data_IF_983328278836
#
_entry.id   IF_983328278836
#
_cell.length_a   1.000
_cell.length_b   1.000
_cell.length_c   1.000
_cell.angle_alpha   90.00
_cell.angle_beta   90.00
_cell.angle_gamma   90.00
#
_symmetry.space_group_name_H-M   'P 1'
#
loop_
_entity.id
_entity.type
_entity.pdbx_description
1 polymer ?
#
# COMPACT_ATOMS: atom_id res chain seq x y z
N UNK A 1 19.02 -54.88 14.21
CA UNK A 1 18.46 -53.77 15.31
C UNK A 1 19.34 -53.57 15.85
N UNK A 2 19.57 -52.51 16.28
CA UNK A 2 18.79 -51.24 15.84
C UNK A 2 19.00 -49.63 15.90
N UNK A 3 18.56 -49.30 15.09
CA UNK A 3 19.28 -47.71 14.27
C UNK A 3 18.31 -46.72 14.96
N UNK A 4 19.33 -45.53 15.45
CA UNK A 4 18.66 -44.10 16.53
C UNK A 4 17.87 -43.77 15.37
N UNK A 5 16.95 -42.90 15.78
CA UNK A 5 16.14 -41.89 15.04
C UNK A 5 16.50 -40.30 14.71
N UNK A 6 17.53 -40.03 14.11
CA UNK A 6 17.48 -38.91 13.33
C UNK A 6 16.51 -37.95 13.76
N UNK A 7 16.86 -36.65 14.91
CA UNK A 7 15.49 -36.31 15.13
C UNK A 7 15.66 -34.99 14.18
N UNK A 8 14.35 -34.60 13.17
CA UNK A 8 14.30 -33.62 12.50
C UNK A 8 14.62 -32.12 13.11
N UNK A 9 15.53 -30.80 13.07
CA UNK A 9 15.55 -29.81 13.88
C UNK A 9 14.42 -29.33 12.80
N UNK A 10 13.73 -28.43 13.51
CA UNK A 10 12.93 -27.26 13.41
C UNK A 10 13.04 -26.30 12.72
N UNK A 11 13.53 -25.62 11.95
CA UNK A 11 13.65 -24.69 11.14
C UNK A 11 12.59 -23.56 11.84
N UNK A 12 13.02 -23.07 13.05
CA UNK A 12 11.96 -21.59 13.84
C UNK A 12 13.42 -20.69 13.31
N UNK A 13 12.19 -19.41 13.38
CA UNK A 13 12.77 -18.21 14.22
C UNK A 13 13.57 -17.34 12.76
N UNK A 14 13.39 -16.58 11.82
CA UNK A 14 14.24 -15.33 10.71
C UNK A 14 13.52 -14.39 11.43
N UNK A 15 12.47 -14.05 12.28
CA UNK A 15 11.88 -13.01 13.12
C UNK A 15 12.75 -11.79 13.58
N UNK A 16 14.10 -12.32 13.75
CA UNK A 16 15.16 -11.53 14.38
C UNK A 16 15.83 -10.24 13.54
N UNK A 17 15.55 -10.30 12.35
CA UNK A 17 16.73 -9.47 11.82
C UNK A 17 15.44 -8.22 11.12
N UNK A 18 14.37 -8.31 11.54
CA UNK A 18 13.97 -6.94 10.77
C UNK A 18 13.61 -5.89 11.99
N UNK A 19 13.16 -6.84 13.75
CA UNK A 19 13.39 -5.65 14.60
C UNK A 19 14.89 -5.19 15.00
N UNK A 20 16.21 -6.02 14.56
CA UNK A 20 17.08 -5.37 14.60
C UNK A 20 17.69 -4.17 13.77
N UNK A 21 16.65 -3.67 12.76
CA UNK A 21 17.59 -2.88 12.16
C UNK A 21 16.93 -1.51 12.18
N UNK A 22 15.20 -1.40 13.12
CA UNK A 22 14.83 -0.41 13.60
C UNK A 22 16.49 0.47 14.16
N UNK A 23 16.71 -0.72 15.25
CA UNK A 23 17.79 -0.45 16.26
C UNK A 23 19.12 -0.05 15.52
N UNK A 24 19.18 -0.51 14.18
CA UNK A 24 20.69 -0.30 13.24
C UNK A 24 20.79 1.47 12.49
N UNK A 25 18.85 1.51 12.01
CA UNK A 25 19.34 3.18 12.20
C UNK A 25 19.27 4.34 12.99
N UNK A 26 18.88 3.63 14.35
CA UNK A 26 19.65 4.15 15.60
C UNK A 26 20.67 4.22 15.78
N UNK A 27 21.17 3.28 15.73
CA UNK A 27 22.76 2.93 15.89
C UNK A 27 23.58 3.80 15.13
N UNK A 28 23.64 3.97 13.24
CA UNK A 28 23.99 4.74 12.38
C UNK A 28 24.08 5.96 12.97
N UNK A 29 23.70 6.69 13.55
CA UNK A 29 23.74 8.07 14.56
C UNK A 29 24.76 8.05 15.40
N UNK A 30 24.81 6.59 15.93
CA UNK A 30 26.23 6.31 16.85
C UNK A 30 27.87 6.81 16.20
N UNK A 31 27.92 6.97 15.01
CA UNK A 31 29.10 7.02 14.74
C UNK A 31 29.50 8.40 14.23
N UNK A 32 28.81 9.73 15.08
CA UNK A 32 28.78 10.66 14.62
C UNK A 32 28.87 11.80 15.97
N UNK A 33 28.65 10.71 17.29
CA UNK A 33 29.55 11.31 18.70
C UNK A 33 28.74 12.51 19.09
N UNK A 34 27.46 11.90 18.66
CA UNK A 34 25.74 12.55 19.51
C UNK A 34 25.52 12.43 20.63
N UNK A 35 25.25 12.99 21.51
CA UNK A 35 24.75 12.53 23.03
C UNK A 35 23.12 11.81 22.55
N UNK A 36 22.64 10.39 23.17
CA UNK A 36 21.35 10.20 22.74
C UNK A 36 20.39 11.23 23.23
N UNK A 37 19.53 11.62 23.00
CA UNK A 37 18.41 11.82 23.67
C UNK A 37 17.20 10.84 24.55
N UNK A 38 16.51 11.51 25.08
CA UNK A 38 15.95 10.28 26.00
C UNK A 38 15.56 9.46 24.93
N UNK A 39 14.66 9.93 23.94
CA UNK A 39 13.31 9.11 23.44
C UNK A 39 14.25 7.76 22.73
N UNK A 40 15.03 7.97 22.12
CA UNK A 40 15.64 6.60 21.17
C UNK A 40 15.83 5.26 22.26
N UNK A 41 16.41 5.85 23.93
CA UNK A 41 16.07 4.63 24.63
C UNK A 41 14.65 3.99 25.03
N UNK A 42 13.78 4.99 24.51
CA UNK A 42 12.26 4.12 25.32
C UNK A 42 12.16 3.44 23.98
N UNK A 43 12.20 3.69 22.63
CA UNK A 43 12.05 2.71 21.20
C UNK A 43 12.81 1.71 21.24
N UNK A 44 14.19 1.70 21.74
CA UNK A 44 14.89 0.54 21.97
C UNK A 44 13.89 -0.91 22.83
N UNK A 45 13.41 -0.58 23.63
CA UNK A 45 12.58 -1.53 25.07
C UNK A 45 11.49 -1.81 23.73
N UNK A 46 11.22 -1.32 22.92
CA UNK A 46 9.58 -1.77 22.65
C UNK A 46 9.60 -2.25 21.54
N UNK A 47 10.96 -3.10 21.24
CA UNK A 47 11.75 -3.93 19.94
C UNK A 47 10.74 -5.16 19.94
N UNK A 48 10.52 -5.99 21.11
CA UNK A 48 10.24 -7.02 21.08
C UNK A 48 8.73 -7.38 20.46
N UNK A 49 7.64 -6.18 19.90
CA UNK A 49 6.58 -6.18 19.52
C UNK A 49 6.28 -5.71 18.06
N UNK A 50 5.82 -6.33 17.31
CA UNK A 50 5.47 -5.92 15.57
C UNK A 50 5.45 -4.72 15.41
N UNK A 51 5.92 -3.70 14.67
CA UNK A 51 5.58 -2.29 14.51
C UNK A 51 5.31 -2.14 13.30
N UNK A 52 4.32 -1.13 12.56
CA UNK A 52 3.74 -0.91 11.52
C UNK A 52 5.18 0.14 11.02
N UNK A 53 5.57 -0.37 9.48
CA UNK A 53 6.12 0.27 8.67
C UNK A 53 4.87 1.31 7.93
N UNK A 54 5.33 2.72 7.56
CA UNK A 54 4.54 3.51 6.11
C UNK A 54 5.20 3.73 5.40
N UNK A 55 5.40 3.27 4.05
CA UNK A 55 5.51 3.69 2.81
C UNK A 55 4.67 5.17 2.36
N UNK A 56 5.71 6.20 2.05
CA UNK A 56 4.63 7.13 1.74
C UNK A 56 5.95 7.72 0.39
N UNK A 57 4.87 9.18 -0.18
CA UNK A 57 5.65 9.82 -0.66
C UNK A 57 5.80 11.27 -0.50
N UNK A 58 6.27 12.20 -0.91
CA UNK A 58 6.10 13.75 -0.76
C UNK A 58 5.69 14.72 -1.77
N UNK A 59 5.53 16.01 -1.92
CA UNK A 59 4.93 16.25 -3.20
C UNK A 59 4.16 15.88 -4.38
N UNK A 60 5.04 15.74 -6.05
CA UNK A 60 4.25 14.69 -6.67
C UNK A 60 4.77 13.63 -6.64
N UNK A 61 5.80 12.91 -5.61
CA UNK A 61 6.94 11.64 -6.16
C UNK A 61 8.01 11.75 -6.70
N UNK A 62 8.63 13.37 -6.52
CA UNK A 62 9.67 13.03 -7.59
C UNK A 62 11.24 13.23 -6.70
N UNK A 63 11.14 12.91 -5.69
CA UNK A 63 12.44 12.75 -4.60
C UNK A 63 12.43 11.23 -4.69
N UNK A 64 11.01 10.45 -4.32
CA UNK A 64 11.03 8.35 -4.42
C UNK A 64 10.06 8.55 -2.80
N UNK A 65 10.85 7.50 -2.64
CA UNK A 65 9.68 6.21 -1.40
C UNK A 65 10.59 7.37 -0.06
N UNK A 66 9.64 7.54 0.81
CA UNK A 66 9.73 7.52 1.73
C UNK A 66 9.06 6.47 2.97
N UNK A 67 9.50 6.74 4.20
CA UNK A 67 9.25 5.67 5.41
C UNK A 67 9.02 5.97 6.82
N UNK A 68 8.05 6.10 7.41
CA UNK A 68 7.76 6.27 8.52
C UNK A 68 7.92 5.09 9.70
N UNK A 69 8.10 5.01 10.94
CA UNK A 69 7.60 3.93 11.77
C UNK A 69 6.64 4.29 12.96
N UNK A 70 5.59 3.17 13.54
CA UNK A 70 4.81 3.67 14.40
C UNK A 70 4.36 2.20 15.05
N UNK A 71 4.57 2.31 16.55
CA UNK A 71 4.62 1.11 17.69
C UNK A 71 3.30 1.15 18.26
N UNK A 72 2.38 2.00 18.37
CA UNK A 72 1.02 1.89 18.73
C UNK A 72 0.10 2.35 17.31
N UNK A 73 -0.04 3.03 16.27
CA UNK A 73 -0.80 2.73 15.06
C UNK A 73 -1.78 4.27 14.95
N UNK A 74 -0.99 5.08 15.74
CA UNK A 74 -1.59 6.85 15.71
C UNK A 74 -0.39 7.31 15.66
N UNK A 75 0.85 7.69 16.16
CA UNK A 75 2.05 8.15 16.13
C UNK A 75 2.87 7.27 15.19
N UNK A 76 3.57 7.89 13.69
CA UNK A 76 4.16 7.54 12.92
C UNK A 76 5.30 8.67 13.21
N UNK A 77 6.49 7.71 12.97
CA UNK A 77 7.95 9.06 13.08
C UNK A 77 8.35 8.72 11.64
N UNK A 78 8.69 9.75 11.16
CA UNK A 78 9.73 9.87 9.78
C UNK A 78 11.21 9.12 9.96
N UNK A 79 11.27 7.84 8.99
CA UNK A 79 12.39 7.47 8.85
C UNK A 79 13.38 8.35 8.34
N UNK A 80 14.86 8.08 8.55
CA UNK A 80 15.91 8.98 7.81
C UNK A 80 16.27 10.48 8.13
N UNK A 81 15.66 11.06 8.60
CA UNK A 81 15.03 12.48 8.99
C UNK A 81 14.25 12.93 7.74
N UNK A 82 13.26 12.25 7.24
CA UNK A 82 12.18 12.33 6.47
C UNK A 82 12.78 12.83 4.63
N UNK A 83 14.20 12.15 4.82
CA UNK A 83 14.71 11.69 3.71
C UNK A 83 14.47 10.90 2.42
N UNK A 84 13.94 10.42 1.17
CA UNK A 84 13.65 9.72 0.56
C UNK A 84 15.02 8.85 0.90
N UNK A 85 14.54 7.12 0.77
CA UNK A 85 15.37 5.98 0.34
C UNK A 85 15.56 5.39 -0.45
N UNK A 86 14.97 6.02 -1.83
CA UNK A 86 14.61 5.67 -2.96
C UNK A 86 14.29 6.40 -4.10
N UNK A 87 15.39 6.78 -4.95
CA UNK A 87 15.10 8.07 -5.92
C UNK A 87 14.24 6.98 -7.12
N UNK A 88 13.39 7.97 -7.68
CA UNK A 88 12.38 6.88 -8.97
C UNK A 88 13.27 7.45 -10.16
N UNK A 89 13.52 6.16 -11.07
CA UNK A 89 14.57 5.67 -12.18
C UNK A 89 13.79 5.22 -12.94
N UNK A 90 12.34 4.48 -13.14
CA UNK A 90 11.15 3.86 -14.03
C UNK A 90 10.50 4.94 -14.58
N UNK A 91 10.27 4.51 -15.77
CA UNK A 91 9.17 5.29 -15.99
C UNK A 91 9.96 6.55 -16.77
N UNK A 92 9.14 7.24 -17.85
CA UNK A 92 10.10 8.01 -18.48
C UNK A 92 10.07 9.84 -17.50
N UNK A 93 8.76 9.51 -16.80
CA UNK A 93 8.54 11.31 -15.72
C UNK A 93 9.19 10.62 -14.42
N UNK A 94 9.80 9.35 -14.83
CA UNK A 94 10.90 9.39 -13.02
C UNK A 94 10.17 9.68 -11.47
N UNK A 95 8.73 9.19 -11.52
CA UNK A 95 8.18 9.62 -10.33
C UNK A 95 7.68 8.07 -9.71
N UNK A 96 7.94 8.47 -7.94
CA UNK A 96 7.02 7.72 -7.29
C UNK A 96 6.18 8.18 -6.60
N UNK A 97 4.70 7.84 -6.86
CA UNK A 97 4.03 7.77 -6.45
C UNK A 97 3.23 6.62 -6.04
N UNK A 98 2.03 6.79 -4.83
CA UNK A 98 1.51 5.71 -3.89
C UNK A 98 2.50 4.40 -4.26
N UNK A 99 3.10 4.52 -3.21
CA UNK A 99 4.50 3.20 -2.96
C UNK A 99 3.78 2.48 -2.37
N UNK A 100 3.06 1.39 -2.69
CA UNK A 100 2.29 0.09 -1.98
C UNK A 100 3.72 -1.07 -1.80
N UNK A 101 3.89 -1.60 -0.59
CA UNK A 101 4.70 -2.68 -0.67
C UNK A 101 4.18 -3.81 0.13
N UNK A 102 4.27 -4.96 -0.03
CA UNK A 102 4.37 -6.47 0.61
C UNK A 102 4.74 -7.03 0.39
N UNK A 103 4.86 -8.34 1.76
CA UNK A 103 6.05 -9.06 1.98
C UNK A 103 5.72 -10.35 0.82
N UNK A 104 6.71 -10.64 0.70
CA UNK A 104 6.88 -12.52 -0.44
C UNK A 104 6.74 -13.62 0.48
N UNK A 105 6.61 -14.20 -0.40
CA UNK A 105 6.88 -15.92 0.82
C UNK A 105 8.70 -16.25 0.33
N UNK A 106 9.07 -15.33 -0.37
CA UNK A 106 10.57 -15.62 -0.20
C UNK A 106 11.14 -15.06 0.80
N UNK A 107 10.63 -13.87 1.63
CA UNK A 107 10.94 -13.13 2.74
C UNK A 107 11.55 -11.81 2.19
N UNK A 108 11.20 -11.49 1.01
CA UNK A 108 11.42 -9.98 0.32
C UNK A 108 10.10 -8.81 0.50
N UNK A 109 10.29 -7.82 0.74
CA UNK A 109 9.37 -6.54 0.22
C UNK A 109 9.65 -6.64 -0.93
N UNK A 110 8.39 -6.34 -1.47
CA UNK A 110 8.34 -5.90 -2.77
C UNK A 110 7.53 -4.66 -3.04
N UNK A 111 7.70 -4.05 -3.73
CA UNK A 111 7.23 -2.54 -3.88
C UNK A 111 6.58 -2.59 -5.33
N UNK A 112 5.15 -2.03 -5.73
CA UNK A 112 4.88 -1.29 -6.60
C UNK A 112 4.30 0.50 -6.64
N UNK A 113 4.49 1.14 -8.07
CA UNK A 113 4.35 2.18 -8.09
C UNK A 113 3.49 3.31 -8.90
N UNK A 114 3.59 4.47 -9.06
CA UNK A 114 2.94 5.10 -9.84
C UNK A 114 4.04 5.87 -10.56
N UNK A 115 4.61 5.48 -11.74
CA UNK A 115 5.26 6.46 -12.45
C UNK A 115 5.46 7.84 -12.70
N UNK A 116 4.22 7.90 -13.46
CA UNK A 116 3.49 9.00 -14.38
C UNK A 116 2.39 9.24 -14.57
N UNK A 117 2.10 10.35 -14.96
CA UNK A 117 0.84 11.00 -15.01
C UNK A 117 0.01 10.32 -16.20
N UNK A 118 0.30 10.16 -16.97
CA UNK A 118 0.57 9.93 -18.53
C UNK A 118 0.79 8.01 -19.47
N UNK A 119 1.90 7.31 -18.50
CA UNK A 119 2.28 6.09 -18.94
C UNK A 119 1.31 5.05 -18.36
N UNK A 120 1.32 3.80 -19.37
CA UNK A 120 0.55 2.81 -19.11
C UNK A 120 1.42 1.92 -18.62
N UNK A 121 2.03 2.08 -17.56
CA UNK A 121 2.52 0.94 -16.89
C UNK A 121 2.91 1.78 -15.62
N UNK A 122 3.76 0.51 -14.38
CA UNK A 122 4.06 0.89 -13.17
C UNK A 122 5.45 0.55 -13.07
N UNK A 123 5.96 1.00 -11.63
CA UNK A 123 7.31 0.63 -11.24
C UNK A 123 7.06 -0.93 -10.08
N UNK A 124 8.13 -1.16 -10.27
CA UNK A 124 8.53 -2.27 -9.32
C UNK A 124 10.38 -2.38 -9.05
N UNK A 125 10.18 -3.24 -7.69
CA UNK A 125 11.40 -3.01 -7.58
C UNK A 125 11.53 -4.02 -6.16
N UNK A 126 12.32 -4.64 -5.74
CA UNK A 126 11.99 -5.59 -4.44
C UNK A 126 13.19 -5.27 -3.14
N UNK A 127 12.96 -5.48 -1.96
CA UNK A 127 14.15 -5.62 -1.12
C UNK A 127 14.57 -6.57 0.04
N UNK A 128 15.09 -6.96 0.55
CA UNK A 128 15.99 -7.66 2.06
C UNK A 128 15.21 -7.02 3.07
N UNK A 129 15.48 -5.55 3.56
CA UNK A 129 15.36 -4.87 4.43
C UNK A 129 14.31 -3.39 4.85
N UNK A 130 14.29 -3.51 3.58
CA UNK A 130 13.31 -2.08 3.10
C UNK A 130 14.36 -0.98 2.57
N UNK A 131 15.76 -1.09 2.70
CA UNK A 131 17.01 0.10 3.00
C UNK A 131 17.29 0.05 1.32
N UNK A 132 17.89 -1.14 1.31
CA UNK A 132 18.55 -1.61 -0.23
C UNK A 132 17.74 -2.12 -0.60
N UNK A 133 17.63 -1.21 -1.96
CA UNK A 133 16.61 -1.70 -2.89
C UNK A 133 17.34 -2.24 -4.33
N UNK A 134 16.37 -3.39 -4.93
CA UNK A 134 16.89 -3.66 -6.45
C UNK A 134 16.94 -2.90 -7.51
N UNK A 135 17.51 -2.52 -8.19
CA UNK A 135 17.42 -1.83 -9.63
C UNK A 135 16.15 -1.96 -10.27
N UNK A 136 15.02 -0.90 -10.37
CA UNK A 136 13.91 -0.61 -10.66
C UNK A 136 13.72 -1.40 -12.09
N UNK A 137 12.56 -1.15 -12.33
CA UNK A 137 11.94 -1.53 -13.25
C UNK A 137 10.52 -1.22 -13.95
N UNK A 138 10.03 -0.69 -14.84
CA UNK A 138 9.12 -0.68 -15.07
C UNK A 138 8.39 -1.71 -16.01
N UNK A 139 6.96 -2.00 -15.41
CA UNK A 139 6.22 -3.19 -16.01
C UNK A 139 4.95 -2.52 -16.75
N UNK A 140 5.34 -3.01 -18.12
CA UNK A 140 3.94 -2.27 -19.24
C UNK A 140 2.74 -2.95 -19.16
N UNK A 141 2.04 -2.81 -17.91
CA UNK A 141 0.96 -3.46 -17.45
C UNK A 141 -0.53 -3.39 -18.17
N UNK A 142 -0.45 -2.05 -18.89
CA UNK A 142 -1.38 -1.59 -20.10
C UNK A 142 -1.01 -1.74 -21.52
N UNK A 143 0.33 -1.83 -22.24
CA UNK A 143 0.80 -0.93 -22.89
C UNK A 143 0.45 -1.91 -24.62
N UNK A 144 -0.55 -2.79 -24.10
CA UNK A 144 -1.37 -3.23 -24.75
C UNK A 144 -2.86 -3.13 -25.48
N UNK A 145 -3.04 -1.74 -24.89
CA UNK A 145 -4.17 -1.28 -24.71
C UNK A 145 -3.73 0.23 -24.90
N UNK A 146 -3.86 0.59 -26.42
CA UNK A 146 -3.60 1.72 -27.31
C UNK A 146 -4.26 3.02 -26.43
N UNK A 147 -5.06 3.06 -25.71
CA UNK A 147 -6.62 3.82 -25.61
C UNK A 147 -6.55 3.95 -24.03
N UNK A 148 -5.50 3.19 -23.39
CA UNK A 148 -5.21 3.51 -22.05
C UNK A 148 -4.77 4.82 -21.74
N UNK A 149 -4.82 5.52 -20.65
CA UNK A 149 -4.12 6.66 -20.96
C UNK A 149 -3.24 7.22 -19.23
N UNK A 150 -3.21 6.00 -18.56
CA UNK A 150 -2.78 5.90 -17.29
C UNK A 150 -2.86 4.57 -16.36
N UNK A 151 -1.79 4.19 -15.58
CA UNK A 151 -1.95 3.27 -14.39
C UNK A 151 -1.39 3.92 -13.36
N UNK A 152 -2.46 4.04 -11.88
CA UNK A 152 -2.71 5.14 -10.98
C UNK A 152 -2.38 4.26 -10.16
N UNK A 153 -1.79 4.28 -8.40
CA UNK A 153 -1.88 3.76 -7.62
C UNK A 153 -1.86 2.54 -7.70
N UNK A 154 -1.46 1.59 -8.18
CA UNK A 154 -0.85 0.39 -7.81
C UNK A 154 -0.92 -0.17 -6.61
N UNK A 155 -1.49 -1.18 -6.28
CA UNK A 155 -1.20 -2.47 -5.37
C UNK A 155 -0.80 -3.59 -5.32
N UNK A 156 -0.17 -4.38 -4.80
CA UNK A 156 0.40 -5.50 -4.91
C UNK A 156 0.16 -5.98 -3.63
N UNK A 157 -0.78 -7.42 -3.44
CA UNK A 157 -1.14 -8.60 -2.86
C UNK A 157 -0.69 -9.75 -2.56
N UNK A 158 -0.22 -10.34 -1.77
CA UNK A 158 0.27 -12.22 -1.55
C UNK A 158 -0.67 -12.85 -1.22
N UNK A 159 -1.56 -13.24 -2.24
CA UNK A 159 -3.03 -14.50 -2.03
C UNK A 159 -1.89 -15.94 -1.97
N UNK A 160 -1.82 -16.32 -0.48
CA UNK A 160 -1.65 -17.64 -0.12
C UNK A 160 -2.60 -18.33 -1.07
N UNK A 161 -3.62 -18.59 -0.96
CA UNK A 161 -4.66 -19.77 -1.41
C UNK A 161 -3.72 -20.12 -3.05
N UNK A 162 -4.07 -18.66 -3.42
CA UNK A 162 -3.31 -19.04 -5.43
C UNK A 162 -1.60 -19.68 -5.52
N UNK A 163 -1.30 -18.86 -4.19
CA UNK A 163 0.82 -18.48 -4.12
C UNK A 163 0.99 -17.93 -5.15
N UNK A 164 0.40 -16.68 -5.60
CA UNK A 164 0.58 -15.66 -6.37
C UNK A 164 0.19 -14.25 -6.02
N UNK A 165 1.30 -13.44 -6.54
CA UNK A 165 1.37 -11.67 -6.55
C UNK A 165 -0.05 -11.25 -7.15
N UNK A 166 -0.87 -10.85 -6.76
CA UNK A 166 -1.89 -9.97 -7.09
C UNK A 166 -1.60 -8.36 -7.28
N UNK A 167 -1.40 -7.51 -8.49
CA UNK A 167 -0.80 -6.45 -8.48
C UNK A 167 -1.79 -5.56 -10.00
N UNK A 168 -2.51 -5.28 -8.69
CA UNK A 168 -3.63 -4.35 -9.27
C UNK A 168 -3.84 -2.54 -9.10
N UNK A 169 -4.30 -1.81 -10.49
CA UNK A 169 -4.47 -0.45 -10.29
C UNK A 169 -6.05 0.33 -10.72
N UNK A 170 -5.75 1.49 -10.93
CA UNK A 170 -7.00 2.03 -11.54
C UNK A 170 -6.21 2.64 -13.11
N UNK A 171 -7.10 2.31 -13.75
CA UNK A 171 -7.07 2.80 -15.12
C UNK A 171 -8.24 3.46 -16.16
N UNK A 172 -7.98 4.58 -16.68
CA UNK A 172 -8.81 5.45 -17.52
C UNK A 172 -8.63 4.73 -19.22
N UNK A 173 -9.76 4.19 -19.59
CA UNK A 173 -10.20 4.07 -21.20
C UNK A 173 -11.09 4.74 -21.61
N UNK A 174 -11.04 5.62 -22.60
CA UNK A 174 -12.10 6.46 -22.99
C UNK A 174 -12.92 6.27 -24.12
N UNK A 175 -14.26 6.24 -23.43
CA UNK A 175 -15.48 5.27 -24.04
C UNK A 175 -15.66 3.98 -23.91
N UNK A 176 -15.27 3.34 -22.52
CA UNK A 176 -15.51 2.15 -21.92
C UNK A 176 -16.26 1.99 -21.39
N UNK A 177 -16.66 2.95 -20.43
CA UNK A 177 -17.69 2.95 -19.48
C UNK A 177 -18.65 4.22 -19.37
N UNK A 178 -19.01 4.36 -20.52
CA UNK A 178 -19.77 5.71 -20.96
C UNK A 178 -20.55 6.03 -19.90
N UNK A 179 -21.67 5.28 -19.32
CA UNK A 179 -22.05 5.80 -17.75
C UNK A 179 -22.18 6.59 -16.82
N UNK A 180 -20.71 6.77 -16.64
CA UNK A 180 -19.44 7.41 -15.83
C UNK A 180 -18.67 8.23 -16.60
N UNK A 181 -18.75 8.60 -17.81
CA UNK A 181 -17.35 9.13 -18.66
C UNK A 181 -17.22 10.68 -18.25
N UNK A 182 -18.64 11.24 -17.89
CA UNK A 182 -18.69 12.89 -17.55
C UNK A 182 -18.42 12.85 -15.47
N UNK A 183 -18.32 11.57 -15.15
CA UNK A 183 -18.47 11.86 -13.50
C UNK A 183 -17.22 11.95 -13.05
N UNK A 184 -15.84 12.24 -13.71
CA UNK A 184 -14.57 12.56 -12.90
C UNK A 184 -14.06 13.70 -13.07
N UNK A 185 -12.89 14.22 -12.51
CA UNK A 185 -12.17 15.50 -13.62
C UNK A 185 -11.53 15.00 -14.67
N UNK A 186 -11.56 16.14 -15.62
CA UNK A 186 -10.96 16.11 -16.48
C UNK A 186 -11.05 14.93 -17.74
N UNK A 187 -12.07 14.70 -17.35
CA UNK A 187 -12.44 12.72 -18.26
C UNK A 187 -11.83 11.60 -17.84
N UNK A 188 -11.24 12.27 -16.51
CA UNK A 188 -11.02 10.50 -15.83
C UNK A 188 -11.89 9.75 -15.36
N UNK A 189 -12.02 8.66 -15.92
CA UNK A 189 -13.12 7.36 -15.48
C UNK A 189 -12.41 6.02 -15.30
N UNK A 190 -12.01 6.11 -14.22
CA UNK A 190 -11.10 4.75 -14.07
C UNK A 190 -11.76 3.28 -13.91
N UNK A 191 -11.72 2.60 -13.90
CA UNK A 191 -12.17 1.20 -13.45
C UNK A 191 -10.67 0.83 -12.48
N UNK A 192 -10.65 -0.85 -12.30
CA UNK A 192 -9.42 -1.50 -11.44
C UNK A 192 -9.44 -2.33 -12.14
N UNK A 193 -8.02 -2.75 -12.79
CA UNK A 193 -7.58 -3.73 -13.51
C UNK A 193 -6.30 -4.56 -12.49
N UNK A 194 -5.94 -5.63 -13.11
CA UNK A 194 -5.33 -6.67 -12.36
C UNK A 194 -4.55 -7.64 -13.24
N UNK A 195 -2.91 -7.73 -12.49
CA UNK A 195 -2.62 -9.16 -13.24
C UNK A 195 -2.05 -9.70 -12.08
N UNK A 196 -1.83 -11.09 -12.47
CA UNK A 196 -0.80 -12.07 -11.53
C UNK A 196 0.01 -12.32 -12.04
N UNK A 197 1.12 -12.39 -11.04
CA UNK A 197 2.76 -13.02 -11.02
C UNK A 197 3.33 -13.46 -9.69
N UNK A 198 4.02 -14.49 -9.99
CA UNK A 198 5.09 -15.66 -9.23
C UNK A 198 5.76 -15.24 -8.22
N UNK A 199 6.44 -14.35 -9.83
CA UNK A 199 7.84 -14.11 -9.67
C UNK A 199 8.19 -12.81 -10.27
N UNK A 200 7.33 -11.93 -10.37
CA UNK A 200 7.65 -10.79 -11.03
C UNK A 200 8.30 -10.60 -12.58
N UNK A 201 8.95 -11.78 -13.53
CA UNK A 201 8.89 -12.18 -14.70
C UNK A 201 7.56 -12.49 -15.62
N UNK A 202 7.10 -13.37 -15.08
CA UNK A 202 5.66 -13.95 -15.53
C UNK A 202 4.47 -13.69 -15.43
N UNK A 203 4.08 -12.93 -16.30
CA UNK A 203 2.68 -11.81 -15.68
C UNK A 203 1.31 -12.99 -16.63
N UNK A 204 -0.14 -12.91 -15.67
CA UNK A 204 -1.25 -13.39 -16.58
C UNK A 204 -1.68 -12.15 -17.60
N UNK A 205 -2.63 -12.54 -18.22
CA UNK A 205 -2.92 -11.31 -19.01
C UNK A 205 -3.62 -10.09 -18.09
N UNK A 206 -3.41 -9.30 -18.20
CA UNK A 206 -4.55 -8.00 -17.95
C UNK A 206 -5.92 -8.30 -17.56
N UNK A 207 -6.95 -7.99 -16.68
CA UNK A 207 -8.23 -8.34 -16.76
C UNK A 207 -9.05 -7.43 -15.77
N UNK A 208 -10.12 -6.63 -16.35
CA UNK A 208 -10.77 -6.38 -15.16
C UNK A 208 -11.41 -6.91 -13.88
N UNK A 209 -10.70 -5.97 -12.46
CA UNK A 209 -10.93 -6.34 -11.40
C UNK A 209 -11.98 -5.74 -10.98
N UNK A 210 -12.61 -4.69 -10.66
CA UNK A 210 -13.63 -4.54 -10.30
C UNK A 210 -14.23 -2.98 -11.40
N UNK A 211 -15.81 -2.87 -11.12
CA UNK A 211 -16.62 -1.88 -11.72
C UNK A 211 -17.68 -2.02 -10.65
N UNK A 212 -18.05 -1.07 -10.00
CA UNK A 212 -18.84 -0.84 -9.40
C UNK A 212 -20.23 -0.11 -9.30
N UNK A 213 -20.08 0.54 -10.81
CA UNK A 213 -21.21 1.18 -11.74
C UNK A 213 -20.75 2.92 -11.10
N UNK A 214 -19.35 3.27 -10.74
CA UNK A 214 -19.25 4.47 -10.87
C UNK A 214 -17.49 4.71 -10.98
N UNK A 215 -16.97 5.47 -11.14
CA UNK A 215 -15.47 6.30 -11.09
C UNK A 215 -14.69 5.56 -10.20
N UNK A 216 -14.14 4.37 -10.13
CA UNK A 216 -13.44 3.73 -8.90
C UNK A 216 -11.91 3.84 -9.12
N UNK A 217 -10.77 4.53 -8.08
CA UNK A 217 -9.43 4.34 -7.86
C UNK A 217 -9.28 4.24 -6.50
N UNK A 218 -8.11 4.08 -6.28
CA UNK A 218 -7.10 3.71 -5.23
C UNK A 218 -8.03 2.76 -3.80
N UNK A 219 -7.34 1.59 -4.55
CA UNK A 219 -8.07 0.01 -3.81
C UNK A 219 -6.61 -0.51 -2.80
N UNK A 220 -7.50 -1.24 -1.48
CA UNK A 220 -6.28 -2.15 -1.32
C UNK A 220 -6.94 -3.19 -1.08
N UNK A 221 -6.32 -4.22 -0.76
CA UNK A 221 -6.81 -5.36 -0.69
C UNK A 221 -6.54 -6.16 0.99
N UNK A 222 -7.43 -6.69 1.77
CA UNK A 222 -7.02 -8.17 2.72
C UNK A 222 -7.73 -9.10 3.09
N UNK A 223 -6.97 -9.73 3.44
CA UNK A 223 -8.17 -10.89 3.36
C UNK A 223 -8.37 -11.50 4.92
N UNK A 224 -9.67 -11.47 5.05
CA UNK A 224 -10.01 -11.95 6.53
C UNK A 224 -11.14 -13.00 6.41
N UNK A 225 -11.11 -14.29 7.32
CA UNK A 225 -12.33 -15.35 7.76
C UNK A 225 -12.13 -15.89 6.47
N UNK A 226 -11.63 -16.01 5.09
CA UNK A 226 -11.39 -16.86 3.96
C UNK A 226 -12.23 -15.81 2.84
N UNK A 227 -12.47 -14.62 3.15
CA UNK A 227 -13.28 -13.26 2.54
C UNK A 227 -12.02 -12.35 1.72
N UNK A 228 -12.26 -11.80 0.92
CA UNK A 228 -11.45 -10.52 0.05
C UNK A 228 -11.96 -9.51 0.11
N UNK A 229 -11.70 -8.46 0.76
CA UNK A 229 -11.75 -7.38 1.32
C UNK A 229 -11.12 -6.34 0.80
N UNK A 230 -12.04 -5.65 -0.36
CA UNK A 230 -11.43 -4.42 -0.83
C UNK A 230 -12.08 -2.88 -0.33
N UNK A 231 -11.02 -2.14 0.24
CA UNK A 231 -11.28 -0.53 0.31
C UNK A 231 -10.87 0.16 -1.11
N UNK A 232 -11.65 1.36 -1.47
CA UNK A 232 -11.51 1.90 -2.32
C UNK A 232 -12.64 3.28 -2.52
N UNK A 233 -11.95 3.90 -3.07
CA UNK A 233 -12.31 5.78 -3.52
C UNK A 233 -13.37 5.29 -4.36
N UNK A 234 -14.83 6.25 -4.31
CA UNK A 234 -15.02 6.59 -4.85
C UNK A 234 -15.12 8.06 -5.67
N UNK A 235 -14.46 8.09 -6.80
CA UNK A 235 -13.61 9.15 -7.47
C UNK A 235 -14.71 10.19 -8.09
N UNK A 236 -16.19 9.85 -8.11
CA UNK A 236 -17.02 10.50 -8.47
C UNK A 236 -17.48 12.35 -7.89
N UNK A 237 -17.13 12.90 -9.04
CA UNK A 237 -17.15 14.62 -8.86
C UNK A 237 -18.24 15.13 -8.39
N UNK A 238 -19.46 15.01 -9.53
CA UNK A 238 -20.74 15.40 -9.07
C UNK A 238 -21.84 14.37 -9.37
N UNK A 239 -22.56 14.92 -8.01
CA UNK A 239 -22.39 15.14 -6.56
C UNK A 239 -21.47 14.65 -6.04
N UNK A 240 -20.53 15.27 -5.10
CA UNK A 240 -18.74 14.93 -4.94
C UNK A 240 -19.55 13.62 -3.72
N UNK A 241 -18.83 12.62 -4.30
CA UNK A 241 -18.15 11.05 -3.45
C UNK A 241 -17.17 11.46 -2.88
N UNK A 242 -15.82 10.96 -3.62
CA UNK A 242 -14.74 11.52 -2.97
C UNK A 242 -14.33 10.72 -1.72
N UNK A 243 -15.21 9.35 -1.36
CA UNK A 243 -14.89 8.81 -0.10
C UNK A 243 -15.01 7.75 -0.40
N UNK A 244 -14.43 6.90 1.20
CA UNK A 244 -13.94 5.59 0.89
C UNK A 244 -14.93 4.72 1.06
N UNK A 245 -14.88 3.36 0.74
CA UNK A 245 -16.11 2.19 0.75
C UNK A 245 -15.48 0.65 0.58
N UNK A 246 -16.16 0.60 1.16
CA UNK A 246 -15.55 -1.27 1.50
C UNK A 246 -16.49 -2.00 0.11
N UNK A 247 -15.96 -3.12 -0.59
CA UNK A 247 -16.87 -4.34 -1.38
C UNK A 247 -15.80 -5.77 -1.11
N UNK A 248 -16.56 -6.90 -0.99
CA UNK A 248 -16.43 -8.00 -0.65
C UNK A 248 -16.18 -9.25 -1.66
N UNK A 249 -15.61 -10.25 -1.58
CA UNK A 249 -14.97 -11.19 -2.72
C UNK A 249 -14.71 -12.62 -2.06
N UNK A 250 -15.34 -13.83 -2.61
CA UNK A 250 -14.94 -15.22 -2.07
C UNK A 250 -13.96 -15.80 -2.62
N UNK A 251 -13.24 -14.72 -3.22
CA UNK A 251 -11.50 -14.82 -4.62
C UNK A 251 -11.29 -14.23 -4.49
N UNK A 252 -9.74 -13.69 -4.63
CA UNK A 252 -8.66 -12.42 -4.80
C UNK A 252 -9.12 -11.82 -6.03
N UNK A 253 -9.81 -12.56 -7.11
CA UNK A 253 -9.75 -12.39 -8.27
C UNK A 253 -11.27 -11.62 -8.32
N UNK A 254 -11.75 -11.95 -7.70
CA UNK A 254 -13.63 -11.70 -7.67
C UNK A 254 -14.32 -12.69 -8.12
N UNK A 255 -15.60 -12.26 -8.31
CA UNK A 255 -16.10 -11.27 -8.65
C UNK A 255 -16.14 -10.40 -6.74
N UNK A 256 -16.05 -9.16 -7.05
CA UNK A 256 -16.51 -8.40 -5.62
C UNK A 256 -18.20 -7.41 -5.92
N UNK A 257 -18.87 -8.32 -4.72
CA UNK A 257 -20.07 -7.93 -4.69
C UNK A 257 -20.03 -6.15 -4.84
N UNK A 258 -21.37 -5.06 -4.47
CA UNK A 258 -21.28 -3.83 -4.23
C UNK A 258 -20.82 -3.24 -3.64
N UNK A 259 -20.09 -1.92 -3.66
CA UNK A 259 -19.37 -1.02 -2.74
C UNK A 259 -20.93 -0.77 -1.49
N UNK A 260 -20.14 -0.99 -0.32
CA UNK A 260 -20.93 -0.24 0.83
C UNK A 260 -21.24 1.39 0.93
N UNK A 261 -21.94 1.91 1.65
CA UNK A 261 -21.88 3.65 2.32
C UNK A 261 -20.69 3.29 2.12
N UNK A 262 -20.39 4.96 2.27
CA UNK A 262 -19.33 5.71 2.55
C UNK A 262 -19.01 5.11 3.90
N UNK A 263 -17.32 5.24 4.38
CA UNK A 263 -16.95 4.85 5.52
C UNK A 263 -16.37 5.94 6.07
N UNK A 264 -16.49 7.05 5.41
CA UNK A 264 -15.61 8.13 5.52
C UNK A 264 -16.29 9.29 5.80
N UNK A 265 -16.47 10.62 6.55
CA UNK A 265 -17.07 11.70 6.75
C UNK A 265 -17.19 12.79 5.42
N UNK A 266 -18.05 13.87 5.87
CA UNK A 266 -17.94 14.44 4.78
C UNK A 266 -17.08 15.53 4.14
N UNK A 267 -15.64 14.42 3.83
CA UNK A 267 -14.34 15.69 3.45
C UNK A 267 -14.16 14.55 2.34
N UNK A 268 -12.91 15.04 1.45
CA UNK A 268 -12.38 13.85 0.12
C UNK A 268 -11.14 13.32 1.13
N UNK A 269 -11.26 11.82 0.79
CA UNK A 269 -10.47 10.51 1.27
C UNK A 269 -9.82 9.90 -0.05
N UNK A 270 -8.37 9.87 0.22
CA UNK A 270 -7.90 9.19 -0.69
C UNK A 270 -7.01 7.94 -0.43
N UNK A 271 -6.62 7.28 -0.93
CA UNK A 271 -5.26 6.66 -0.61
C UNK A 271 -5.60 5.38 0.28
N UNK A 272 -6.53 4.85 0.94
CA UNK A 272 -7.05 4.07 1.74
C UNK A 272 -5.60 2.83 1.65
N UNK A 273 -5.21 2.71 3.10
CA UNK A 273 -4.56 1.45 3.56
C UNK A 273 -4.37 0.81 4.46
N UNK A 274 -5.23 -0.89 4.69
CA UNK A 274 -5.55 -1.05 6.06
C UNK A 274 -4.87 -2.06 6.05
N UNK A 275 -4.60 -2.22 7.45
CA UNK A 275 -3.92 -3.38 8.76
C UNK A 275 -4.78 -3.60 9.78
N UNK A 276 -4.65 -4.78 10.59
CA UNK A 276 -5.36 -5.19 11.38
C UNK A 276 -4.61 -5.00 12.41
N UNK A 277 -4.85 -4.30 14.00
CA UNK A 277 -3.98 -3.87 14.88
C UNK A 277 -4.92 -4.62 16.45
N UNK A 278 -4.38 -5.82 16.72
CA UNK A 278 -5.61 -6.02 17.68
C UNK A 278 -6.85 -7.03 17.34
N UNK A 279 -8.10 -6.87 17.64
CA UNK A 279 -9.27 -7.12 16.99
C UNK A 279 -9.88 -6.00 16.05
N UNK A 280 -9.11 -4.94 16.10
CA UNK A 280 -10.06 -4.05 14.89
C UNK A 280 -8.82 -3.94 13.87
N UNK A 281 -9.61 -3.69 12.55
CA UNK A 281 -9.28 -3.23 11.18
C UNK A 281 -8.91 -1.22 11.34
N UNK A 282 -7.63 -1.16 10.82
CA UNK A 282 -7.45 0.44 10.71
C UNK A 282 -7.48 0.69 9.28
N UNK A 283 -7.76 1.54 8.49
CA UNK A 283 -7.94 2.44 7.58
C UNK A 283 -7.38 4.30 7.51
N UNK A 284 -6.16 4.02 7.22
CA UNK A 284 -5.50 5.20 6.96
C UNK A 284 -5.85 5.58 5.65
N UNK A 285 -5.76 6.91 5.31
CA UNK A 285 -6.37 7.27 4.07
C UNK A 285 -5.57 9.34 3.93
N UNK A 286 -5.43 9.35 3.08
CA UNK A 286 -5.11 11.16 2.41
C UNK A 286 -6.62 11.82 2.62
N UNK A 287 -6.44 12.84 3.78
CA UNK A 287 -7.83 14.15 3.87
C UNK A 287 -7.04 14.91 3.12
N UNK A 288 -6.46 14.65 1.41
CA UNK A 288 -6.17 15.53 0.60
C UNK A 288 -5.85 17.34 0.63
N UNK A 289 -7.52 17.03 0.56
CA UNK A 289 -7.87 18.82 0.90
C UNK A 289 -7.79 19.90 1.90
N UNK A 290 -7.57 19.06 2.96
CA UNK A 290 -7.20 19.42 4.12
C UNK A 290 -5.46 19.15 4.66
N UNK A 291 -4.78 18.65 3.97
CA UNK A 291 -3.24 18.31 3.84
C UNK A 291 -2.98 17.91 5.39
N UNK A 292 -3.51 16.67 5.71
CA UNK A 292 -3.51 15.93 6.80
C UNK A 292 -4.13 14.70 6.23
N UNK A 293 -3.58 13.57 7.21
CA UNK A 293 -4.15 12.15 7.07
C UNK A 293 -5.20 11.89 7.81
N UNK A 294 -6.24 10.81 7.78
CA UNK A 294 -7.47 10.44 7.94
C UNK A 294 -7.13 8.80 8.77
N UNK A 295 -7.52 8.38 10.28
CA UNK A 295 -7.89 6.97 10.32
C UNK A 295 -9.49 6.66 11.05
N UNK A 296 -9.77 5.57 9.75
CA UNK A 296 -11.10 5.01 10.16
C UNK A 296 -10.86 3.36 10.94
N UNK A 297 -11.38 3.49 12.05
CA UNK A 297 -11.19 1.56 13.33
C UNK A 297 -12.27 0.98 12.66
N UNK A 298 -12.33 0.04 12.81
CA UNK A 298 -13.52 -1.06 12.87
C UNK A 298 -13.29 -2.31 13.55
N UNK A 299 -14.08 -2.70 14.04
CA UNK A 299 -14.00 -4.20 14.59
C UNK A 299 -14.72 -5.62 13.96
N UNK A 300 -15.57 -4.80 13.06
CA UNK A 300 -16.72 -5.84 12.44
C UNK A 300 -16.41 -5.51 10.79
N UNK A 301 -15.53 -4.35 10.52
CA UNK A 301 -16.00 -3.76 8.62
C UNK A 301 -17.39 -3.20 8.56
N UNK A 302 -17.94 -2.66 9.30
CA UNK A 302 -19.45 -2.86 9.26
C UNK A 302 -19.75 -1.27 9.98
N UNK A 303 -19.03 -1.05 11.12
CA UNK A 303 -19.50 0.31 11.90
C UNK A 303 -17.97 0.64 11.92
N UNK A 304 -17.32 2.48 11.58
CA UNK A 304 -16.52 2.66 11.53
C UNK A 304 -16.35 4.20 13.00
N UNK A 305 -15.26 3.88 13.15
CA UNK A 305 -15.02 5.07 14.24
C UNK A 305 -13.92 6.17 13.65
N UNK A 306 -14.22 7.30 13.27
CA UNK A 306 -13.27 8.29 12.99
C UNK A 306 -11.99 8.35 14.41
N UNK A 307 -11.07 8.15 14.29
CA UNK A 307 -10.11 8.87 15.16
C UNK A 307 -8.68 9.41 14.28
N UNK A 308 -8.90 10.03 13.57
CA UNK A 308 -8.16 11.38 12.94
C UNK A 308 -7.33 12.39 13.55
N UNK A 309 -8.40 12.58 14.65
CA UNK A 309 -7.98 13.64 15.07
C UNK A 309 -6.78 13.36 16.55
N UNK A 310 -6.28 12.17 16.62
CA UNK A 310 -5.49 11.45 17.68
C UNK A 310 -4.64 10.93 16.71
N UNK A 311 -4.25 11.22 15.60
CA UNK A 311 -4.18 10.37 14.43
C UNK A 311 -2.66 11.48 13.71
N UNK A 312 -0.90 11.45 13.91
CA UNK A 312 0.27 11.75 13.93
C UNK A 312 0.74 11.05 12.97
N UNK A 313 0.73 11.96 11.64
CA UNK A 313 1.54 11.33 10.66
C UNK A 313 3.03 11.66 10.38
N UNK A 314 3.83 12.00 9.22
CA UNK A 314 4.77 12.68 8.82
C UNK A 314 4.05 13.65 8.25
N UNK A 315 4.92 15.10 8.25
CA UNK A 315 4.53 16.61 7.21
C UNK A 315 4.34 16.18 5.85
N UNK A 316 3.34 16.54 4.92
CA UNK A 316 3.91 16.27 3.82
C UNK A 316 3.65 15.04 3.53
N UNK A 317 3.12 14.01 4.17
CA UNK A 317 3.13 12.65 3.43
C UNK A 317 1.53 12.22 2.86
N UNK A 318 1.77 11.54 1.64
CA UNK A 318 0.87 11.76 0.98
C UNK A 318 0.72 9.76 0.87
N UNK A 319 -0.32 9.72 -0.25
CA UNK A 319 -0.87 8.48 -0.40
C UNK A 319 0.57 6.83 -0.39
N UNK A 320 0.47 6.49 0.07
CA UNK A 320 0.85 4.79 0.20
C UNK A 320 0.55 3.97 1.17
N UNK A 321 1.51 2.70 1.52
CA UNK A 321 1.07 1.13 2.46
C UNK A 321 1.60 1.55 3.56
N UNK A 322 0.72 1.37 4.81
CA UNK A 322 1.43 0.88 6.11
C UNK A 322 1.10 -0.77 6.01
N UNK A 323 2.31 -1.29 6.61
CA UNK A 323 2.22 -2.64 6.37
C UNK A 323 2.59 -3.39 7.98
N UNK A 324 2.59 -4.37 8.55
CA UNK A 324 3.94 -4.95 10.00
C UNK A 324 4.66 -5.52 9.10
N UNK A 325 5.80 -5.00 10.24
CA UNK A 325 6.85 -5.66 10.12
C UNK A 325 7.77 -6.47 11.39
#
# INVERSE_FOLDING_TARGET
>A
MLSAPVGCLRKGSRLWLVGLWVCAVVAAARAEGVAPWSRERALAGQLASPCLVFSYFVGNGEDGLHLAVSFDGLHFVALNEGRSFLTPTAGRDRLMRDPCITRGPDGRFHMVWTVSWGERGIGYAHSADLLTWSPQRYLPVMEHEPTARNCWAPEVFYDEATACFVLFWATTIPGRFPQTEASGDNGWNHRIYATTTRDFEDFAPTRLLYEPGFNVIDSTLVKHEGRYIMVLKDETRHPPQKNLRVATADHVLGPYGPASEPITGPYWAEGPSVVRLGSAWHVYFDKYRQGRYGLMTSENLREWADHSAVLVMPEGARHGTVLTV
#
